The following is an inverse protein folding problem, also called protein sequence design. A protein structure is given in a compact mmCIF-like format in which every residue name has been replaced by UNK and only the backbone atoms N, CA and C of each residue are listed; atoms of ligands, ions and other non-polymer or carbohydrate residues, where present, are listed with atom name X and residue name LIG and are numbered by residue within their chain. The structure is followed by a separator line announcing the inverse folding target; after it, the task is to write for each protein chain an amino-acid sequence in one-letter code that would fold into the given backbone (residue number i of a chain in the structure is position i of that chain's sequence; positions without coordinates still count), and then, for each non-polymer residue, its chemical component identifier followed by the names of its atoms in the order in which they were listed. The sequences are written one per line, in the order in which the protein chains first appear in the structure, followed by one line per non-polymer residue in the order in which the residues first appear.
data_IF_718332198846
#
_entry.id   IF_718332198846
#
_cell.length_a   1.000
_cell.length_b   1.000
_cell.length_c   1.000
_cell.angle_alpha   90.00
_cell.angle_beta   90.00
_cell.angle_gamma   90.00
#
_symmetry.space_group_name_H-M   'P 1'
#
loop_
_entity.id
_entity.type
_entity.pdbx_description
1 polymer ?
#
# COMPACT_ATOMS: atom_id res chain seq x y z
N UNK A 1 -31.07 11.85 34.13
CA UNK A 1 -30.89 13.48 33.34
C UNK A 1 -29.92 13.66 32.92
N UNK A 2 -28.95 13.73 31.93
CA UNK A 2 -29.43 14.16 30.56
C UNK A 2 -29.24 13.28 29.52
N UNK A 3 -29.82 12.91 28.60
CA UNK A 3 -29.96 12.23 26.98
C UNK A 3 -28.76 13.06 26.13
N UNK A 4 -28.04 12.67 25.56
CA UNK A 4 -27.42 13.70 24.38
C UNK A 4 -27.54 12.45 23.85
N UNK A 5 -28.32 13.02 22.44
CA UNK A 5 -28.48 12.45 20.97
C UNK A 5 -27.71 11.75 20.15
N UNK A 6 -28.26 10.88 19.38
CA UNK A 6 -27.52 9.73 19.05
C UNK A 6 -27.04 10.21 17.29
N UNK A 7 -27.21 11.35 16.73
CA UNK A 7 -26.75 12.18 15.91
C UNK A 7 -25.70 13.10 15.58
N UNK A 8 -24.61 12.72 15.50
CA UNK A 8 -23.44 13.39 15.00
C UNK A 8 -22.33 12.66 15.54
N UNK A 9 -21.50 11.34 14.41
CA UNK A 9 -20.28 10.98 14.53
C UNK A 9 -19.27 11.64 13.95
N UNK A 10 -18.55 12.59 14.98
CA UNK A 10 -17.30 13.27 14.43
C UNK A 10 -16.32 12.04 15.20
N UNK A 11 -16.26 11.53 13.80
CA UNK A 11 -14.83 10.58 14.42
C UNK A 11 -13.37 11.33 14.27
N UNK A 12 -12.93 11.22 15.39
CA UNK A 12 -11.67 11.95 16.10
C UNK A 12 -10.60 12.28 14.92
N UNK A 13 -10.18 13.51 14.86
CA UNK A 13 -9.55 14.23 16.06
C UNK A 13 -8.11 13.27 16.59
N UNK A 14 -6.81 13.29 15.71
CA UNK A 14 -5.52 13.85 16.61
C UNK A 14 -4.27 13.50 15.56
N UNK A 15 -4.15 13.65 14.67
CA UNK A 15 -2.97 13.24 13.61
C UNK A 15 -3.03 14.13 12.76
N UNK A 16 -4.68 14.55 12.09
CA UNK A 16 -4.96 15.12 10.61
C UNK A 16 -5.03 17.03 10.87
N UNK A 17 -4.67 17.11 12.29
CA UNK A 17 -4.16 18.51 12.98
C UNK A 17 -3.32 19.33 12.25
N UNK A 18 -1.98 18.49 11.60
CA UNK A 18 -1.16 19.14 10.92
C UNK A 18 -1.30 18.32 9.80
N UNK A 19 -1.66 18.06 8.83
CA UNK A 19 -2.22 18.21 7.96
C UNK A 19 -3.16 18.57 6.74
N UNK A 20 -3.32 19.85 7.79
CA UNK A 20 -4.29 20.44 7.36
C UNK A 20 -4.19 21.67 6.18
N UNK A 21 -2.49 21.10 5.32
CA UNK A 21 -2.44 21.59 3.75
C UNK A 21 -1.91 20.48 3.25
N UNK A 22 -2.34 19.68 3.64
CA UNK A 22 -2.41 18.46 2.29
C UNK A 22 -2.99 18.88 0.93
N UNK A 23 -1.85 19.29 -0.27
CA UNK A 23 -2.73 19.77 -1.42
C UNK A 23 -2.60 18.80 -2.32
N UNK A 24 -3.72 17.91 -2.93
CA UNK A 24 -4.18 17.23 -3.58
C UNK A 24 -4.57 17.81 -4.96
N UNK A 25 -3.11 17.50 -5.83
CA UNK A 25 -3.68 16.42 -7.28
C UNK A 25 -4.11 15.27 -7.26
N UNK A 26 -4.80 15.12 -8.88
CA UNK A 26 -5.08 13.81 -9.07
C UNK A 26 -3.98 12.86 -8.37
N UNK A 27 -4.74 11.48 -7.32
CA UNK A 27 -3.82 10.61 -7.31
C UNK A 27 -4.26 9.23 -7.98
N UNK A 28 -3.81 8.35 -8.52
CA UNK A 28 -4.54 7.24 -9.23
C UNK A 28 -4.55 6.12 -8.31
N UNK A 29 -5.79 6.26 -7.82
CA UNK A 29 -6.09 5.35 -6.77
C UNK A 29 -6.55 4.10 -7.32
N UNK A 30 -6.97 4.29 -8.70
CA UNK A 30 -6.86 2.72 -9.07
C UNK A 30 -5.85 1.62 -9.71
N UNK A 31 -4.84 2.60 -9.39
CA UNK A 31 -2.77 1.85 -9.69
C UNK A 31 -2.65 1.37 -7.96
N UNK A 32 -3.28 2.33 -7.16
CA UNK A 32 -2.56 1.79 -5.78
C UNK A 32 -3.99 0.37 -5.55
N UNK A 33 -4.79 0.23 -5.74
CA UNK A 33 -5.68 -0.65 -5.70
C UNK A 33 -5.45 -2.01 -6.39
N UNK A 34 -5.01 -1.67 -7.27
CA UNK A 34 -4.42 -2.54 -8.18
C UNK A 34 -3.10 -3.43 -7.63
N UNK A 35 -2.26 -2.55 -7.66
CA UNK A 35 -1.07 -2.69 -6.61
C UNK A 35 -1.20 -3.39 -5.58
N UNK A 36 -1.77 -3.22 -4.81
CA UNK A 36 -2.07 -3.46 -2.83
C UNK A 36 -3.17 -4.97 -3.25
N UNK A 37 -3.92 -5.30 -4.43
CA UNK A 37 -4.73 -6.72 -4.55
C UNK A 37 -3.75 -7.69 -5.15
N UNK A 38 -2.31 -6.95 -5.48
CA UNK A 38 -1.67 -7.86 -6.48
C UNK A 38 -0.28 -7.92 -4.80
N UNK A 39 -0.16 -7.35 -4.03
CA UNK A 39 0.49 -7.62 -3.01
C UNK A 39 0.09 -8.43 -1.88
N UNK A 40 -1.49 -8.70 -1.75
CA UNK A 40 -1.77 -9.08 -1.14
C UNK A 40 -2.99 -10.73 -1.32
N UNK A 41 -2.49 -11.43 -2.84
CA UNK A 41 -3.08 -12.08 -3.11
C UNK A 41 -2.56 -13.62 -2.94
N UNK A 42 -1.98 -14.21 -2.42
CA UNK A 42 -0.95 -15.63 -2.26
C UNK A 42 -1.57 -16.85 -3.33
N UNK A 43 -2.68 -16.93 -4.36
CA UNK A 43 -3.33 -17.77 -4.59
C UNK A 43 -3.81 -17.60 -6.36
N UNK A 44 -3.33 -16.14 -6.48
CA UNK A 44 -3.33 -15.92 -7.74
C UNK A 44 -2.73 -17.20 -9.06
N UNK A 45 -3.72 -17.62 -9.41
CA UNK A 45 -2.82 -18.89 -10.77
C UNK A 45 -1.87 -18.31 -11.42
N UNK A 46 -1.54 -17.41 -11.69
CA UNK A 46 -0.45 -16.48 -11.90
C UNK A 46 0.19 -16.12 -10.40
N UNK A 47 1.28 -17.18 -10.32
CA UNK A 47 2.44 -16.55 -8.82
C UNK A 47 2.92 -15.42 -9.74
N UNK A 48 3.58 -15.45 -10.58
CA UNK A 48 3.74 -13.85 -11.45
C UNK A 48 3.29 -12.78 -10.92
N UNK A 49 2.08 -12.74 -10.57
CA UNK A 49 1.34 -11.47 -10.32
C UNK A 49 2.34 -10.70 -9.42
N UNK A 50 2.66 -11.30 -8.05
CA UNK A 50 3.26 -10.90 -6.83
C UNK A 50 4.80 -10.21 -7.08
N UNK A 51 5.61 -10.60 -8.00
CA UNK A 51 6.80 -10.12 -7.97
C UNK A 51 7.10 -9.58 -9.79
N UNK A 52 5.90 -9.53 -10.55
CA UNK A 52 6.38 -9.13 -12.14
C UNK A 52 5.84 -8.13 -12.28
N UNK A 53 6.22 -7.07 -12.91
CA UNK A 53 6.07 -5.72 -13.35
C UNK A 53 5.16 -5.82 -14.70
N UNK A 54 5.45 -6.64 -15.66
CA UNK A 54 4.65 -6.93 -16.67
C UNK A 54 3.54 -7.08 -16.50
N UNK A 55 2.84 -7.90 -16.35
CA UNK A 55 1.82 -8.17 -14.89
C UNK A 55 0.45 -6.68 -14.95
N UNK A 56 1.28 -6.26 -14.06
CA UNK A 56 0.61 -4.60 -13.64
C UNK A 56 0.62 -3.62 -15.11
N UNK A 57 1.82 -3.82 -15.43
CA UNK A 57 1.49 -3.04 -16.83
C UNK A 57 0.72 -3.74 -17.94
N UNK A 58 -0.32 -5.09 -18.18
CA UNK A 58 -0.97 -5.21 -18.74
C UNK A 58 -2.73 -4.37 -18.06
N UNK A 59 -2.48 -4.24 -17.12
CA UNK A 59 -4.03 -3.75 -16.12
C UNK A 59 -3.76 -2.28 -16.14
N UNK A 60 -2.46 -2.04 -16.89
CA UNK A 60 -2.80 -0.22 -16.45
C UNK A 60 -2.17 0.25 -16.13
N UNK A 61 -1.04 -0.15 -14.90
CA UNK A 61 -0.58 0.08 -13.95
C UNK A 61 0.63 0.14 -14.24
N UNK A 62 1.56 1.29 -14.48
CA UNK A 62 2.86 1.31 -15.18
C UNK A 62 3.91 1.88 -14.30
N UNK A 63 3.96 1.25 -13.06
CA UNK A 63 4.80 2.17 -11.90
C UNK A 63 5.83 1.50 -11.41
N UNK A 64 5.36 -0.07 -12.19
CA UNK A 64 7.03 -1.30 -11.54
C UNK A 64 7.96 -1.22 -12.96
N UNK A 65 7.37 -0.43 -14.16
CA UNK A 65 7.88 -0.85 -15.48
C UNK A 65 9.09 -0.48 -15.60
N UNK A 66 9.69 1.03 -14.73
CA UNK A 66 11.42 1.26 -15.49
C UNK A 66 12.01 0.05 -14.33
N UNK A 67 11.42 -0.11 -13.13
CA UNK A 67 11.85 -1.33 -11.97
C UNK A 67 12.50 -2.35 -12.87
N UNK A 68 11.34 -2.78 -13.48
CA UNK A 68 11.59 -4.55 -14.14
C UNK A 68 11.85 -4.60 -15.38
N UNK A 69 12.34 -3.09 -15.87
CA UNK A 69 13.13 -3.06 -17.18
C UNK A 69 14.40 -4.25 -17.49
N UNK A 70 14.53 -4.76 -18.09
CA UNK A 70 15.68 -5.35 -18.85
C UNK A 70 16.99 -4.68 -18.49
N UNK A 71 17.03 -3.54 -19.16
CA UNK A 71 18.32 -2.53 -18.57
C UNK A 71 18.79 -2.28 -17.37
N UNK A 72 17.53 -2.11 -16.59
CA UNK A 72 16.97 -1.78 -14.97
C UNK A 72 18.01 -3.26 -14.07
N UNK A 73 17.29 -4.60 -14.78
CA UNK A 73 17.40 -5.54 -14.21
C UNK A 73 19.12 -5.80 -14.16
N UNK A 74 19.66 -5.81 -15.45
CA UNK A 74 21.07 -5.94 -15.86
C UNK A 74 21.78 -5.07 -15.13
N UNK A 75 21.60 -3.78 -14.88
CA UNK A 75 22.55 -2.63 -13.79
C UNK A 75 22.92 -3.34 -12.56
N UNK A 76 21.68 -3.84 -11.91
CA UNK A 76 21.75 -4.49 -10.90
C UNK A 76 22.37 -5.99 -10.62
N UNK A 77 22.89 -6.60 -11.93
CA UNK A 77 23.52 -7.82 -11.80
C UNK A 77 22.98 -9.34 -11.80
N UNK A 78 21.30 -8.79 -12.52
CA UNK A 78 20.31 -9.97 -12.60
C UNK A 78 20.17 -10.10 -13.63
N UNK A 79 21.61 -10.53 -14.59
CA UNK A 79 21.33 -10.87 -16.35
C UNK A 79 20.33 -12.22 -15.96
N UNK A 80 20.15 -13.41 -15.50
CA UNK A 80 19.32 -14.26 -15.37
C UNK A 80 18.11 -14.34 -15.26
N UNK A 81 18.20 -13.20 -14.38
CA UNK A 81 16.51 -13.49 -14.15
C UNK A 81 15.32 -12.81 -15.68
N UNK A 82 13.94 -13.39 -15.67
CA UNK A 82 13.31 -12.90 -16.64
C UNK A 82 12.68 -11.24 -16.68
N UNK A 83 12.80 -10.22 -17.90
CA UNK A 83 12.17 -8.82 -17.92
C UNK A 83 10.95 -9.02 -16.97
N UNK A 84 10.79 -8.03 -16.12
CA UNK A 84 9.62 -7.84 -14.74
C UNK A 84 10.09 -8.34 -13.72
N UNK A 85 10.82 -9.60 -13.61
CA UNK A 85 10.44 -10.18 -12.19
C UNK A 85 11.81 -9.31 -11.23
N UNK A 86 10.98 -8.72 -9.98
CA UNK A 86 11.27 -7.98 -9.42
C UNK A 86 12.22 -8.27 -8.45
N UNK A 87 11.76 -9.67 -8.24
CA UNK A 87 13.10 -10.73 -7.30
C UNK A 87 12.06 -11.03 -5.91
N UNK A 88 12.01 -11.28 -4.68
CA UNK A 88 11.35 -10.93 -3.39
C UNK A 88 10.91 -9.96 -2.86
N UNK A 89 10.18 -9.30 -3.67
CA UNK A 89 9.79 -7.84 -2.80
C UNK A 89 8.49 -8.08 -2.38
N UNK A 90 7.58 -6.43 -1.98
CA UNK A 90 6.62 -6.62 -1.03
C UNK A 90 5.94 -7.90 -0.53
N UNK A 91 5.08 -8.69 -1.90
CA UNK A 91 3.91 -9.42 -1.80
C UNK A 91 4.34 -10.84 -1.39
N UNK A 92 5.57 -10.99 -1.71
CA UNK A 92 6.47 -12.40 -1.45
C UNK A 92 6.93 -12.16 0.17
N UNK A 93 7.40 -11.09 0.45
CA UNK A 93 7.16 -10.90 1.95
C UNK A 93 6.70 -11.02 2.69
N UNK A 94 5.11 -10.79 2.28
CA UNK A 94 4.09 -10.56 3.13
C UNK A 94 3.53 -12.39 2.99
N UNK A 95 3.97 -12.59 1.65
CA UNK A 95 2.57 -14.23 1.91
C UNK A 95 3.74 -15.21 2.50
N UNK A 96 5.64 -14.91 2.28
CA UNK A 96 5.98 -16.20 1.70
C UNK A 96 7.28 -15.67 2.75
N UNK A 97 7.87 -15.28 4.04
CA UNK A 97 8.34 -14.33 4.81
C UNK A 97 9.53 -15.71 4.99
N UNK A 98 10.62 -15.24 4.50
CA UNK A 98 11.76 -16.47 4.62
C UNK A 98 11.98 -17.56 3.87
N UNK A 99 10.55 -17.80 3.33
CA UNK A 99 11.18 -18.57 2.00
C UNK A 99 12.53 -18.10 1.29
N UNK A 100 13.25 -19.70 0.07
CA UNK A 100 13.84 -19.09 -0.46
C UNK A 100 13.07 -18.44 -1.85
N UNK A 101 13.73 -17.52 -2.39
CA UNK A 101 13.25 -17.03 -3.70
C UNK A 101 14.10 -17.79 -4.76
N UNK A 102 13.73 -18.32 -5.94
CA UNK A 102 13.68 -19.07 -7.48
C UNK A 102 13.21 -18.62 -8.67
N UNK A 103 12.06 -18.07 -8.60
CA UNK A 103 12.04 -17.20 -9.62
C UNK A 103 10.52 -16.81 -9.58
N UNK A 104 9.62 -16.00 -10.52
CA UNK A 104 8.86 -14.96 -10.41
C UNK A 104 7.26 -16.35 -10.41
N UNK A 105 7.87 -17.31 -10.83
CA UNK A 105 6.93 -18.86 -11.31
C UNK A 105 6.54 -19.54 -10.78
N UNK A 106 7.82 -19.79 -10.12
CA UNK A 106 7.37 -20.94 -8.70
C UNK A 106 6.44 -20.88 -8.55
N UNK A 107 5.71 -22.08 -7.45
CA UNK A 107 5.09 -22.10 -6.75
C UNK A 107 5.36 -22.02 -5.25
N UNK A 108 4.98 -20.96 -4.58
CA UNK A 108 5.59 -20.69 -3.06
C UNK A 108 4.38 -20.80 -2.24
N UNK A 109 3.07 -21.72 -2.95
CA UNK A 109 2.59 -22.19 -1.35
C UNK A 109 2.80 -22.86 -0.06
N UNK A 110 2.41 -22.67 0.99
CA UNK A 110 2.88 -23.11 2.19
C UNK A 110 4.55 -23.14 2.29
N UNK A 111 5.52 -22.26 1.67
CA UNK A 111 6.36 -22.07 2.05
C UNK A 111 6.59 -20.51 2.68
N UNK A 112 7.24 -20.62 3.59
CA UNK A 112 7.75 -19.27 4.32
C UNK A 112 6.71 -19.02 5.55
N UNK A 113 6.69 -17.62 5.87
CA UNK A 113 5.64 -17.14 7.00
C UNK A 113 4.42 -16.36 6.23
N UNK A 114 3.17 -16.56 6.35
CA UNK A 114 2.38 -15.57 5.49
C UNK A 114 1.99 -14.69 6.80
N UNK A 115 2.61 -13.82 6.92
CA UNK A 115 2.50 -12.28 8.04
C UNK A 115 1.57 -11.84 7.77
N UNK A 116 0.71 -11.78 6.47
CA UNK A 116 -1.06 -10.90 6.15
C UNK A 116 -1.96 -11.76 6.50
N UNK A 117 -1.24 -13.30 6.47
CA UNK A 117 -2.99 -13.96 7.05
C UNK A 117 -2.85 -13.91 8.53
N UNK A 118 -1.79 -14.02 9.44
CA UNK A 118 -1.46 -14.30 10.55
C UNK A 118 -1.77 -12.77 11.11
N UNK A 119 -1.74 -11.42 10.92
CA UNK A 119 -2.07 -10.34 11.01
C UNK A 119 -3.71 -10.45 11.11
N UNK A 120 -4.31 -10.98 9.99
CA UNK A 120 -5.89 -10.43 9.59
C UNK A 120 -6.45 -11.87 11.01
N UNK A 121 -6.14 -13.08 11.06
CA UNK A 121 -5.98 -14.09 12.71
C UNK A 121 -6.07 -13.79 13.67
N UNK A 122 -5.07 -12.50 13.61
CA UNK A 122 -4.37 -12.62 15.25
C UNK A 122 -5.79 -11.48 15.51
N UNK A 123 -5.97 -10.21 14.37
CA UNK A 123 -6.99 -8.87 14.62
C UNK A 123 -8.29 -9.94 15.04
N UNK A 124 -8.93 -11.10 14.53
CA UNK A 124 -10.30 -12.14 14.99
C UNK A 124 -10.36 -13.11 16.24
N UNK A 125 -8.87 -13.04 16.54
CA UNK A 125 -8.85 -14.08 17.63
C UNK A 125 -8.37 -13.36 18.95
N UNK A 126 -6.86 -12.04 18.81
CA UNK A 126 -6.67 -11.45 19.99
C UNK A 126 -6.38 -10.20 19.64
N UNK A 127 -7.51 -9.10 19.54
CA UNK A 127 -7.47 -8.29 18.85
C UNK A 127 -6.67 -6.47 19.53
N UNK A 128 -6.38 -6.83 21.07
CA UNK A 128 -5.74 -6.43 21.99
C UNK A 128 -4.16 -6.53 21.80
N UNK A 129 -3.68 -7.41 21.23
CA UNK A 129 -1.92 -7.89 20.60
C UNK A 129 -1.57 -6.78 20.16
N UNK A 130 -0.64 -6.61 20.70
CA UNK A 130 0.89 -5.47 20.48
C UNK A 130 1.60 -5.48 19.48
N UNK A 131 1.21 -7.09 18.97
CA UNK A 131 2.58 -7.49 17.86
C UNK A 131 1.52 -8.06 16.36
N UNK A 132 0.55 -7.03 16.13
CA UNK A 132 0.10 -7.18 14.36
C UNK A 132 0.90 -6.38 13.88
N UNK A 133 1.90 -7.06 13.52
CA UNK A 133 2.71 -6.46 12.51
C UNK A 133 2.92 -6.99 11.07
N UNK A 134 3.44 -6.13 9.99
CA UNK A 134 3.39 -6.70 8.86
C UNK A 134 4.51 -5.98 8.18
N UNK A 135 5.92 -6.78 7.92
CA UNK A 135 7.32 -6.71 7.55
C UNK A 135 8.00 -6.62 6.11
N UNK A 136 8.12 -5.82 5.80
CA UNK A 136 8.57 -6.15 4.02
C UNK A 136 10.09 -6.52 4.18
N UNK A 137 11.02 -5.59 5.31
CA UNK A 137 12.35 -5.54 5.14
C UNK A 137 13.10 -7.08 5.70
N UNK A 138 13.68 -7.65 4.97
CA UNK A 138 14.23 -9.18 5.22
C UNK A 138 16.05 -9.00 4.45
N UNK A 139 16.60 -8.56 5.89
CA UNK A 139 18.07 -8.44 5.34
C UNK A 139 18.47 -9.66 4.33
N UNK A 140 18.32 -10.97 4.68
CA UNK A 140 18.63 -11.93 3.89
C UNK A 140 18.62 -11.58 2.03
N UNK A 141 17.15 -11.63 2.41
CA UNK A 141 16.69 -11.25 0.81
C UNK A 141 16.87 -9.71 -0.48
N UNK A 142 17.55 -8.91 0.50
CA UNK A 142 17.34 -7.53 0.38
C UNK A 142 18.51 -7.45 -1.04
N UNK A 143 19.64 -8.09 -1.09
CA UNK A 143 20.55 -8.37 -2.41
C UNK A 143 19.70 -9.32 -3.09
N UNK A 144 18.69 -9.69 -3.44
CA UNK A 144 17.79 -10.42 -4.31
C UNK A 144 16.39 -8.97 -5.04
N UNK A 145 16.21 -8.14 -4.50
CA UNK A 145 15.03 -7.10 -5.02
C UNK A 145 15.67 -6.56 -5.65
N UNK A 146 14.54 -6.01 -6.67
CA UNK A 146 15.41 -5.02 -8.01
C UNK A 146 15.43 -3.89 -7.00
N UNK A 147 14.19 -3.47 -6.27
CA UNK A 147 13.85 -2.17 -5.34
C UNK A 147 14.09 -2.72 -4.02
N UNK A 148 14.66 -2.18 -2.91
CA UNK A 148 14.52 -2.99 -1.55
C UNK A 148 13.33 -2.04 -1.00
N UNK A 149 12.57 -2.34 -0.09
CA UNK A 149 10.74 -2.19 -0.08
C UNK A 149 11.38 -0.62 0.90
N UNK A 150 10.71 0.28 0.20
CA UNK A 150 10.70 1.89 0.69
C UNK A 150 9.82 1.75 2.14
N UNK A 151 8.01 0.88 1.77
CA UNK A 151 7.67 0.98 3.38
C UNK A 151 7.63 -0.11 3.72
N UNK A 152 8.67 -0.32 5.06
CA UNK A 152 9.22 -1.46 5.64
C UNK A 152 8.72 -2.08 6.55
N UNK A 153 7.52 -1.61 7.26
CA UNK A 153 6.99 -2.20 8.50
C UNK A 153 5.58 -1.48 8.56
N UNK A 154 4.75 -2.29 8.99
CA UNK A 154 3.97 -1.52 9.10
C UNK A 154 3.07 -2.16 10.68
N UNK A 155 2.36 -1.50 11.98
CA UNK A 155 1.73 -2.21 12.58
C UNK A 155 0.18 -1.65 13.10
N UNK A 156 -0.47 -2.53 13.16
CA UNK A 156 -2.13 -2.86 13.03
C UNK A 156 -2.24 -2.43 14.60
N UNK A 157 -3.70 -1.91 15.07
CA UNK A 157 -4.26 -1.43 16.46
C UNK A 157 -6.25 -1.52 16.42
N UNK A 158 -6.60 -2.23 16.91
CA UNK A 158 -7.56 -2.36 17.45
C UNK A 158 -8.43 -1.68 18.68
N UNK A 159 -9.02 -0.76 18.58
CA UNK A 159 -9.84 0.13 19.95
C UNK A 159 -11.19 0.19 19.29
N UNK A 160 -11.89 0.12 19.92
CA UNK A 160 -13.46 0.21 19.85
C UNK A 160 -14.39 0.35 19.06
N UNK A 161 -13.47 -1.46 18.80
CA UNK A 161 -14.09 -1.54 17.04
C UNK A 161 -13.44 -0.67 15.59
N UNK A 162 -12.40 -0.15 16.16
CA UNK A 162 -11.74 0.50 15.24
C UNK A 162 -10.55 -0.39 14.76
N UNK A 163 -10.04 -0.31 13.73
CA UNK A 163 -8.65 -0.65 12.85
C UNK A 163 -7.74 0.40 12.70
N UNK A 164 -6.71 0.72 13.03
CA UNK A 164 -5.55 1.64 12.93
C UNK A 164 -5.03 1.05 12.21
N UNK A 165 -3.74 1.78 11.44
CA UNK A 165 -2.44 1.20 10.98
C UNK A 165 -1.73 2.60 10.97
N UNK A 166 -0.02 2.14 11.56
CA UNK A 166 0.71 2.86 11.76
C UNK A 166 1.86 2.31 10.60
N UNK A 167 2.43 3.02 9.81
CA UNK A 167 3.18 2.74 8.27
C UNK A 167 4.74 3.04 9.07
N UNK A 168 5.75 3.24 9.12
CA UNK A 168 7.25 3.19 8.99
C UNK A 168 7.81 3.20 7.40
N UNK A 169 8.05 4.11 6.72
CA UNK A 169 8.32 4.35 4.91
C UNK A 169 9.81 4.38 5.42
N UNK A 170 11.12 4.15 5.21
CA UNK A 170 12.28 4.58 5.28
C UNK A 170 12.68 5.54 4.21
N UNK A 171 12.03 5.91 2.96
CA UNK A 171 12.51 6.48 2.29
C UNK A 171 11.20 7.10 1.41
N UNK A 172 10.74 7.99 1.56
CA UNK A 172 9.59 9.00 1.28
C UNK A 172 9.73 9.78 -0.02
N UNK A 173 9.82 9.35 -1.05
CA UNK A 173 9.20 10.12 -2.30
C UNK A 173 7.87 11.37 -2.00
N UNK A 174 8.25 12.62 -1.56
CA UNK A 174 6.94 13.78 -1.23
C UNK A 174 6.34 13.83 -2.53
N UNK A 175 6.77 13.96 -3.75
CA UNK A 175 6.27 13.98 -4.96
C UNK A 175 5.50 12.84 -5.33
N UNK A 176 5.48 11.16 -6.07
CA UNK A 176 5.02 10.39 -6.56
C UNK A 176 5.15 9.24 -5.70
N UNK A 177 5.85 9.29 -4.85
CA UNK A 177 5.85 7.64 -3.33
C UNK A 177 4.90 7.73 -2.87
N UNK A 178 5.50 8.98 -1.66
CA UNK A 178 4.16 9.62 -0.50
C UNK A 178 2.80 9.48 -0.85
N UNK A 179 2.24 9.93 -1.38
CA UNK A 179 0.70 10.33 -2.05
C UNK A 179 0.07 8.75 -2.78
N UNK A 180 0.75 7.81 -3.24
CA UNK A 180 0.41 6.63 -3.53
C UNK A 180 0.39 5.66 -2.04
N UNK A 181 1.36 5.72 -1.45
CA UNK A 181 1.83 5.56 0.01
C UNK A 181 0.58 5.14 0.48
N UNK A 182 0.21 6.71 1.15
CA UNK A 182 -1.19 7.25 2.05
C UNK A 182 -2.66 6.27 1.44
N UNK A 183 -2.64 6.34 -0.04
CA UNK A 183 -3.68 5.58 -0.80
C UNK A 183 -3.51 4.01 -0.55
N UNK A 184 -2.77 3.34 -0.73
CA UNK A 184 -2.50 2.31 -0.65
C UNK A 184 -2.35 1.41 0.93
N UNK A 185 -1.86 2.00 1.99
CA UNK A 185 -1.97 1.68 3.35
C UNK A 185 -3.26 1.99 4.15
N UNK A 186 -3.86 3.53 3.31
CA UNK A 186 -5.51 3.61 3.66
C UNK A 186 -6.44 2.04 3.70
N UNK A 187 -6.31 1.93 2.18
CA UNK A 187 -7.24 0.92 1.68
C UNK A 187 -6.56 -0.53 2.12
N UNK A 188 -5.51 -0.91 2.43
CA UNK A 188 -5.39 -1.80 3.00
C UNK A 188 -6.00 -2.12 4.37
N UNK A 189 -6.15 -0.94 5.20
CA UNK A 189 -6.62 -1.27 6.57
C UNK A 189 -8.06 -1.34 6.32
N UNK A 190 -8.76 -0.41 5.37
CA UNK A 190 -10.07 -0.23 4.86
C UNK A 190 -10.58 -1.99 4.72
N UNK A 191 -10.14 -2.55 3.77
CA UNK A 191 -9.78 -4.04 3.44
C UNK A 191 -10.22 -4.94 4.60
N UNK A 192 -8.77 -4.60 5.74
CA UNK A 192 -8.69 -5.49 6.76
C UNK A 192 -10.03 -5.29 7.92
N UNK A 193 -9.81 -4.17 8.27
CA UNK A 193 -10.69 -3.94 8.49
C UNK A 193 -12.64 -4.06 8.07
N UNK A 194 -13.14 -4.30 7.07
CA UNK A 194 -14.01 -5.17 6.45
C UNK A 194 -14.15 -6.47 6.38
N UNK A 195 -13.00 -7.07 6.32
CA UNK A 195 -13.15 -8.91 6.64
C UNK A 195 -12.91 -9.26 7.68
N UNK A 196 -12.77 -8.36 9.05
CA UNK A 196 -12.71 -8.75 10.24
C UNK A 196 -13.74 -7.81 11.19
N UNK A 197 -14.83 -7.44 10.73
CA UNK A 197 -16.01 -6.59 11.12
C UNK A 197 -15.79 -5.55 12.06
N UNK A 198 -14.71 -4.91 11.28
CA UNK A 198 -14.31 -3.64 12.03
C UNK A 198 -14.31 -2.14 11.22
N UNK A 199 -14.57 -1.38 11.74
CA UNK A 199 -14.51 0.10 11.33
C UNK A 199 -12.95 0.53 10.79
N UNK A 200 -12.92 1.46 9.77
CA UNK A 200 -11.22 1.42 9.59
C UNK A 200 -11.29 3.10 10.48
N UNK A 201 -10.19 3.21 11.06
CA UNK A 201 -9.48 3.95 11.96
C UNK A 201 -8.77 5.09 11.71
N UNK A 202 -7.86 5.39 12.37
CA UNK A 202 -6.77 6.16 12.14
C UNK A 202 -5.54 5.43 11.15
N UNK A 203 -4.87 6.66 10.27
CA UNK A 203 -3.80 6.08 9.31
C UNK A 203 -2.71 6.91 9.65
N UNK A 204 -1.84 5.93 10.28
CA UNK A 204 -0.53 6.80 10.79
C UNK A 204 0.55 6.88 9.94
N UNK A 205 1.46 7.54 9.39
CA UNK A 205 2.62 7.75 8.71
C UNK A 205 3.51 8.38 9.04
N UNK A 206 4.84 7.49 9.56
CA UNK A 206 6.18 7.75 10.10
C UNK A 206 7.10 7.83 8.73
N UNK A 207 7.93 8.88 8.69
CA UNK A 207 8.73 9.14 7.15
C UNK A 207 10.02 9.20 7.93
N UNK A 208 11.00 8.09 7.61
CA UNK A 208 12.49 7.81 7.78
C UNK A 208 13.05 9.22 6.82
N UNK A 209 13.81 9.17 5.55
CA UNK A 209 14.21 10.13 4.73
C UNK A 209 12.82 10.61 3.69
N UNK A 210 12.70 11.49 4.48
CA UNK A 210 11.32 12.65 3.45
C UNK A 210 12.25 13.31 2.39
N UNK A 211 11.80 13.41 1.27
CA UNK A 211 12.75 14.30 -0.08
C UNK A 211 11.92 14.52 -0.64
N UNK A 212 12.10 15.63 -2.00
CA UNK A 212 12.04 15.98 -2.65
C UNK A 212 12.76 15.89 -3.82
N UNK A 213 12.95 15.28 -5.18
CA UNK A 213 13.34 15.51 -6.49
C UNK A 213 13.61 16.86 -6.93
N UNK A 214 14.97 17.19 -7.49
CA UNK A 214 14.90 18.67 -7.97
C UNK A 214 13.76 18.45 -9.10
N UNK A 215 13.27 17.68 -10.17
CA UNK A 215 12.82 18.14 -11.10
C UNK A 215 11.41 17.84 -10.66
N UNK A 216 11.23 17.63 -9.32
CA UNK A 216 9.48 18.04 -8.67
C UNK A 216 9.48 19.29 -7.91
N UNK A 217 10.51 19.64 -7.83
CA UNK A 217 10.53 21.43 -7.49
C UNK A 217 9.39 22.53 -7.54
N UNK A 218 9.55 22.89 -9.09
CA UNK A 218 8.17 23.84 -9.65
C UNK A 218 7.05 22.78 -10.02
N UNK A 219 6.83 21.71 -10.43
CA UNK A 219 5.64 21.06 -9.59
C UNK A 219 4.59 20.65 -8.63
N UNK A 220 5.86 20.65 -7.41
CA UNK A 220 5.12 21.12 -6.12
C UNK A 220 4.92 22.42 -5.57
N UNK A 221 5.67 23.47 -5.74
CA UNK A 221 5.46 24.59 -5.65
C UNK A 221 4.03 25.01 -6.56
N UNK A 222 4.08 24.50 -7.62
CA UNK A 222 2.23 25.14 -8.31
C UNK A 222 1.59 23.69 -7.44
N UNK A 223 1.59 22.79 -6.94
CA UNK A 223 0.45 22.18 -6.26
C UNK A 223 0.51 23.05 -5.07
N UNK A 224 1.62 23.85 -4.44
CA UNK A 224 1.07 23.92 -2.89
C UNK A 224 0.27 25.73 -3.09
N UNK A 225 0.00 25.94 -4.07
CA UNK A 225 -0.60 26.98 -4.82
C UNK A 225 -2.38 26.58 -4.34
N UNK A 226 -2.43 25.41 -4.60
CA UNK A 226 -3.91 24.90 -4.43
C UNK A 226 -4.58 25.33 -3.09
N UNK A 227 -5.73 25.56 -3.00
CA UNK A 227 -6.64 25.29 -2.06
C UNK A 227 -7.03 23.73 -1.46
N UNK A 228 -6.82 23.31 -0.95
CA UNK A 228 -7.16 21.73 -0.47
C UNK A 228 -8.62 21.71 -0.43
N UNK A 229 -9.30 20.79 -1.30
CA UNK A 229 -10.68 20.08 -1.27
C UNK A 229 -11.26 18.77 -0.24
N UNK A 230 -12.47 18.97 -0.38
CA UNK A 230 -12.75 17.74 0.94
C UNK A 230 -11.97 16.24 0.38
N UNK A 231 -12.10 15.17 1.34
CA UNK A 231 -11.34 14.30 1.09
C UNK A 231 -12.87 13.59 0.68
N UNK A 232 -12.62 12.58 -0.53
CA UNK A 232 -13.56 11.94 -0.70
C UNK A 232 -13.88 10.55 -0.08
N UNK A 233 -15.20 9.89 -0.07
CA UNK A 233 -15.34 8.62 1.12
C UNK A 233 -15.22 7.52 0.31
N UNK A 234 -14.37 5.78 0.92
CA UNK A 234 -14.15 5.19 0.18
C UNK A 234 -15.01 4.37 0.98
N UNK A 235 -16.25 3.54 -0.32
CA UNK A 235 -17.26 2.36 0.20
C UNK A 235 -16.63 1.25 -0.50
N UNK A 236 -17.01 0.02 0.12
CA UNK A 236 -17.27 -0.96 -0.21
C UNK A 236 -18.26 -1.95 -0.82
N UNK A 237 -18.53 -2.79 -1.62
CA UNK A 237 -20.23 -2.32 -2.60
C UNK A 237 -20.60 -4.04 -1.79
N UNK A 238 -19.57 -4.52 -2.04
CA UNK A 238 -19.41 -6.22 -2.01
C UNK A 238 -19.28 -6.40 -0.72
N UNK A 239 -19.97 -7.32 0.39
CA UNK A 239 -19.43 -8.57 1.62
C UNK A 239 -18.72 -9.34 0.72
N UNK A 240 -16.95 -8.84 1.06
CA UNK A 240 -16.07 -9.83 0.79
C UNK A 240 -15.40 -10.66 1.98
N UNK A 241 -15.12 -11.89 1.82
CA UNK A 241 -15.00 -12.39 3.46
C UNK A 241 -13.42 -13.27 3.36
N UNK A 242 -12.87 -13.23 2.30
CA UNK A 242 -11.01 -13.27 2.40
C UNK A 242 -10.17 -12.01 1.84
N UNK A 243 -9.27 -11.68 2.21
CA UNK A 243 -8.42 -10.55 1.41
C UNK A 243 -7.72 -10.55 0.23
N UNK A 244 -8.17 -11.73 -0.35
CA UNK A 244 -7.79 -12.86 -1.61
C UNK A 244 -8.58 -12.47 -2.74
N UNK A 245 -10.15 -12.49 -2.37
CA UNK A 245 -11.13 -11.61 -2.92
C UNK A 245 -11.75 -10.70 -3.16
N UNK A 246 -10.80 -9.79 -2.98
CA UNK A 246 -11.35 -8.05 -3.26
C UNK A 246 -11.14 -8.22 -4.73
N UNK A 247 -11.96 -7.34 -5.28
CA UNK A 247 -11.60 -6.78 -6.64
C UNK A 247 -11.26 -5.38 -6.87
N UNK A 248 -11.59 -4.82 -8.12
CA UNK A 248 -11.46 -3.20 -8.34
C UNK A 248 -12.82 -2.70 -8.66
N UNK A 249 -13.99 -3.64 -8.77
CA UNK A 249 -15.23 -3.49 -9.08
C UNK A 249 -15.69 -3.44 -7.80
N UNK A 250 -15.27 -3.59 -6.38
CA UNK A 250 -15.90 -4.08 -4.92
C UNK A 250 -15.35 -2.34 -4.04
N UNK A 251 -14.76 -1.26 -5.14
CA UNK A 251 -14.74 0.08 -4.33
C UNK A 251 -15.05 1.01 -5.15
N UNK A 252 -15.68 1.85 -4.58
CA UNK A 252 -16.40 2.99 -4.91
C UNK A 252 -16.15 4.42 -4.19
N UNK A 253 -14.95 5.04 -5.04
CA UNK A 253 -14.61 6.69 -4.18
C UNK A 253 -15.79 7.60 -4.82
N UNK A 254 -16.58 8.16 -3.43
CA UNK A 254 -17.39 9.17 -3.56
C UNK A 254 -16.68 10.56 -3.09
N UNK A 255 -17.54 11.29 -4.20
CA UNK A 255 -17.16 12.75 -3.94
C UNK A 255 -15.73 13.01 -3.98
N UNK A 256 -14.62 12.37 -5.07
CA UNK A 256 -13.23 12.68 -5.22
C UNK A 256 -13.67 13.49 -6.47
N UNK A 257 -13.28 14.72 -6.31
CA UNK A 257 -13.14 16.34 -7.23
C UNK A 257 -11.89 16.80 -6.79
N UNK A 258 -10.56 16.11 -7.08
CA UNK A 258 -9.39 16.61 -7.11
C UNK A 258 -9.20 18.05 -7.93
N UNK A 259 -8.21 18.55 -7.58
CA UNK A 259 -7.42 19.42 -8.54
C UNK A 259 -7.02 18.83 -9.96
N UNK A 260 -6.65 19.76 -11.33
CA UNK A 260 -5.91 18.92 -12.42
C UNK A 260 -4.76 18.47 -11.98
N UNK A 261 -4.52 16.80 -12.62
CA UNK A 261 -3.36 16.26 -12.46
C UNK A 261 -1.98 17.26 -13.03
N UNK A 262 -1.00 17.06 -12.17
CA UNK A 262 0.35 17.41 -12.16
C UNK A 262 1.41 16.37 -12.40
N UNK A 263 2.04 16.30 -13.88
CA UNK A 263 3.17 15.84 -14.35
C UNK A 263 4.10 15.63 -13.50
N UNK A 264 4.86 14.43 -13.19
CA UNK A 264 6.35 14.59 -12.29
C UNK A 264 6.57 13.09 -12.72
N UNK A 265 7.88 13.56 -13.33
CA UNK A 265 9.09 12.58 -13.68
C UNK A 265 9.72 11.78 -13.05
N UNK A 266 9.41 9.97 -13.09
CA UNK A 266 9.99 9.28 -11.66
C UNK A 266 11.93 9.18 -11.97
N UNK A 267 12.41 9.64 -10.89
CA UNK A 267 13.91 9.44 -10.87
C UNK A 267 13.90 7.75 -10.63
N UNK A 268 14.78 7.41 -11.73
CA UNK A 268 15.26 6.23 -12.18
C UNK A 268 16.82 5.82 -12.03
#
# INVERSE_FOLDING_TARGET
MKHRSQDELHCSRHLWARWRRGVCAEVRICQALSTLLMFSNPHSRCVGMQLCSSELSSKGVKIWDANGSRDFLDSLGFSNREEGDLGPVYGFQWRHFGAEYKDKDSDYSGQGVDQLQKVIDTIKTNPDDRRIILCGWNPKDLPLMALPPCHALCQFYVVNGELSCQLYQRSGDMGLGVPFNIASYALLTYMIAHITGLKPGDFIHTLGDAHIYLNHIEPLKMQLQREPRPFPKLRILRKVETIDDFKAEDFQIEGYSPHPTIKMEMAV
#
